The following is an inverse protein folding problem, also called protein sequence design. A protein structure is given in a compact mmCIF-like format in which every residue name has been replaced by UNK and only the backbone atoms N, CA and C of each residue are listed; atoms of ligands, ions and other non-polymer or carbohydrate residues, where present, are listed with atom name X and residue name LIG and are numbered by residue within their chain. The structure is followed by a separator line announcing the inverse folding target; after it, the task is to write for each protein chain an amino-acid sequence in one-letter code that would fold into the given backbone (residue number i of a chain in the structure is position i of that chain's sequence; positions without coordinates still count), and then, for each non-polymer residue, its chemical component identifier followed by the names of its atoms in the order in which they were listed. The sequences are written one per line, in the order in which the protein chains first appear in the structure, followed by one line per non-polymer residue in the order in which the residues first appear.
data_IF_773189333165
#
_entry.id   IF_773189333165
#
_cell.length_a   1.000
_cell.length_b   1.000
_cell.length_c   1.000
_cell.angle_alpha   90.00
_cell.angle_beta   90.00
_cell.angle_gamma   90.00
#
_symmetry.space_group_name_H-M   'P 1'
#
loop_
_entity.id
_entity.type
_entity.pdbx_description
1 polymer ?
#
# COMPACT_ATOMS: atom_id res chain seq x y z
N UNK A 1 -18.07 -35.91 -29.99
CA UNK A 1 -17.92 -34.60 -28.70
C UNK A 1 -17.80 -33.54 -29.30
N UNK A 2 -18.74 -32.64 -29.12
CA UNK A 2 -18.29 -31.00 -29.49
C UNK A 2 -17.80 -30.36 -28.44
N UNK A 3 -16.67 -28.96 -28.03
CA UNK A 3 -15.98 -28.49 -27.15
C UNK A 3 -17.49 -27.19 -27.09
N UNK A 4 -17.57 -27.47 -25.71
CA UNK A 4 -18.71 -26.53 -25.05
C UNK A 4 -18.18 -25.08 -25.32
N UNK A 5 -19.46 -24.64 -25.91
CA UNK A 5 -19.66 -22.92 -25.50
C UNK A 5 -19.79 -22.32 -24.64
N UNK A 6 -18.45 -21.45 -24.66
CA UNK A 6 -18.83 -20.31 -23.51
C UNK A 6 -19.13 -19.49 -24.32
N UNK A 7 -20.75 -19.03 -23.59
CA UNK A 7 -21.30 -18.01 -23.70
C UNK A 7 -20.68 -16.49 -23.27
N UNK A 8 -19.99 -15.76 -24.23
CA UNK A 8 -19.19 -14.26 -23.94
C UNK A 8 -20.83 -13.59 -23.64
N UNK A 9 -20.69 -13.12 -22.33
CA UNK A 9 -21.77 -12.52 -21.80
C UNK A 9 -20.99 -11.16 -22.17
N UNK A 10 -20.81 -9.85 -23.36
CA UNK A 10 -21.06 -8.88 -23.49
C UNK A 10 -22.67 -7.73 -23.05
N UNK A 11 -22.13 -6.66 -22.71
CA UNK A 11 -23.21 -6.00 -21.59
C UNK A 11 -23.31 -4.87 -23.39
N UNK A 12 -24.61 -4.58 -23.54
CA UNK A 12 -25.36 -4.07 -24.66
C UNK A 12 -25.03 -2.66 -24.16
N UNK A 13 -23.91 -1.69 -24.90
CA UNK A 13 -24.37 -0.80 -25.29
C UNK A 13 -23.04 0.29 -25.17
N UNK A 14 -21.64 0.13 -25.55
CA UNK A 14 -20.65 1.20 -26.33
C UNK A 14 -19.72 0.40 -26.84
N UNK A 15 -19.92 0.57 -28.63
CA UNK A 15 -18.92 0.31 -29.48
C UNK A 15 -17.63 1.02 -29.06
N UNK A 16 -16.79 0.66 -28.75
CA UNK A 16 -15.45 0.52 -29.52
C UNK A 16 -14.01 1.77 -28.40
N UNK A 17 -15.06 1.57 -26.80
CA UNK A 17 -13.68 1.83 -25.50
C UNK A 17 -13.00 0.88 -25.73
N UNK A 18 -11.91 0.90 -25.41
CA UNK A 18 -10.62 -0.03 -24.96
C UNK A 18 -11.41 -0.24 -23.37
N UNK A 19 -11.76 -1.41 -22.86
CA UNK A 19 -11.43 -1.72 -21.30
C UNK A 19 -10.66 -0.81 -20.93
N UNK A 20 -11.19 0.01 -19.56
CA UNK A 20 -10.43 0.83 -19.17
C UNK A 20 -8.85 0.12 -18.04
N UNK A 21 -7.83 0.69 -18.29
CA UNK A 21 -6.78 -0.10 -17.78
C UNK A 21 -7.39 -0.70 -16.56
N UNK A 22 -6.71 -2.14 -16.43
CA UNK A 22 -7.19 -2.71 -15.33
C UNK A 22 -6.46 -1.52 -13.81
N UNK A 23 -6.43 -1.69 -12.86
CA UNK A 23 -6.02 -0.51 -11.52
C UNK A 23 -4.38 -1.64 -11.28
N UNK A 24 -3.88 -0.55 -11.31
CA UNK A 24 -2.49 -1.19 -11.12
C UNK A 24 -1.99 -1.88 -10.02
N UNK A 25 -1.76 -2.37 -9.12
CA UNK A 25 -1.26 -3.79 -7.76
C UNK A 25 -0.80 -2.69 -7.27
N UNK A 26 -0.67 -2.76 -5.60
CA UNK A 26 0.02 -1.94 -4.95
C UNK A 26 0.26 -3.19 -3.96
N UNK A 27 1.69 -3.09 -3.70
CA UNK A 27 2.34 -4.42 -3.48
C UNK A 27 2.89 -3.58 -1.52
N UNK A 28 2.28 -4.49 -0.24
CA UNK A 28 2.77 -3.76 0.46
C UNK A 28 4.27 -5.03 0.99
N UNK A 29 4.86 -4.32 1.10
CA UNK A 29 6.51 -5.29 1.80
C UNK A 29 6.63 -4.55 2.91
N UNK A 30 6.67 -5.87 4.08
CA UNK A 30 7.11 -6.06 5.58
C UNK A 30 8.84 -5.37 5.60
N UNK A 31 9.33 -4.82 7.11
CA UNK A 31 10.13 -4.15 7.25
C UNK A 31 11.12 -5.75 7.75
N UNK A 32 10.48 -6.76 8.29
CA UNK A 32 10.93 -8.32 8.38
C UNK A 32 11.54 -9.06 7.00
N UNK A 33 10.65 -8.73 6.34
CA UNK A 33 10.96 -9.10 4.96
C UNK A 33 11.92 -8.52 3.81
N UNK A 34 11.87 -7.20 4.07
CA UNK A 34 12.64 -6.60 3.31
C UNK A 34 14.65 -6.51 3.93
N UNK A 35 14.41 -6.75 5.50
CA UNK A 35 15.38 -7.42 6.22
C UNK A 35 15.84 -8.85 6.29
N UNK A 36 14.91 -9.60 5.60
CA UNK A 36 15.34 -10.58 5.23
C UNK A 36 16.22 -11.14 3.92
N UNK A 37 15.71 -10.52 3.17
CA UNK A 37 16.45 -10.09 1.87
C UNK A 37 17.64 -9.16 1.97
N UNK A 38 18.31 -8.74 2.96
CA UNK A 38 19.80 -8.23 3.43
C UNK A 38 19.64 -6.33 3.50
N UNK A 39 18.19 -5.90 2.74
CA UNK A 39 18.11 -4.30 3.09
C UNK A 39 18.19 -3.59 4.30
N UNK A 40 18.67 -3.01 4.34
CA UNK A 40 18.75 -2.00 5.92
C UNK A 40 17.41 -0.61 5.65
N UNK A 41 17.01 -0.25 4.48
CA UNK A 41 15.76 0.88 4.80
C UNK A 41 15.09 0.21 4.00
N UNK A 42 13.42 1.16 3.84
CA UNK A 42 12.74 1.26 3.06
C UNK A 42 12.80 1.34 1.94
N UNK A 43 13.67 2.49 1.25
CA UNK A 43 13.83 2.70 0.00
C UNK A 43 14.94 2.03 -0.68
N UNK A 44 15.82 1.12 -0.01
CA UNK A 44 16.66 0.39 -0.74
C UNK A 44 15.78 -1.08 -0.85
N UNK A 45 14.92 -1.33 0.19
CA UNK A 45 14.32 -1.98 -0.28
C UNK A 45 13.05 -2.19 -1.78
N UNK A 46 12.74 -1.13 -1.69
CA UNK A 46 11.85 -0.63 -2.47
C UNK A 46 12.48 -0.66 -3.73
N UNK A 47 13.62 -0.14 -3.99
CA UNK A 47 14.42 -0.02 -5.16
C UNK A 47 15.08 -1.16 -5.43
N UNK A 48 15.50 -2.40 -4.76
CA UNK A 48 16.21 -3.77 -4.37
C UNK A 48 14.99 -4.44 -5.33
N UNK A 49 13.86 -3.95 -4.86
CA UNK A 49 12.76 -5.23 -5.00
C UNK A 49 11.51 -5.06 -6.41
N UNK A 50 11.72 -3.62 -7.11
CA UNK A 50 11.73 -3.16 -8.37
C UNK A 50 10.86 -4.19 -9.09
N UNK A 51 12.78 -4.52 -9.84
CA UNK A 51 12.74 -5.62 -10.86
C UNK A 51 12.02 -7.08 -10.91
N UNK A 52 11.93 -7.38 -9.58
CA UNK A 52 10.74 -8.54 -9.25
C UNK A 52 9.53 -8.42 -9.36
N UNK A 53 8.89 -7.10 -10.00
CA UNK A 53 7.38 -6.58 -9.07
C UNK A 53 6.95 -6.24 -10.72
N UNK A 54 5.68 -6.74 -11.09
CA UNK A 54 5.32 -6.46 -12.02
C UNK A 54 5.39 -4.60 -12.53
N UNK A 55 5.48 -4.24 -13.52
CA UNK A 55 6.05 -2.87 -14.27
C UNK A 55 4.27 -2.29 -13.72
N UNK A 56 4.78 -0.76 -13.47
CA UNK A 56 3.56 -0.11 -12.99
C UNK A 56 2.94 -0.43 -11.51
N UNK A 57 3.51 -1.22 -10.94
CA UNK A 57 2.97 -1.29 -9.42
C UNK A 57 3.78 -0.31 -8.48
N UNK A 58 2.49 -0.13 -8.02
CA UNK A 58 3.04 0.85 -6.25
C UNK A 58 3.96 0.26 -5.36
N UNK A 59 4.85 0.18 -5.01
CA UNK A 59 5.70 -0.16 -3.91
C UNK A 59 5.45 0.07 -2.78
N UNK A 60 5.09 -0.28 -1.38
CA UNK A 60 4.95 0.67 -0.17
C UNK A 60 5.70 -0.13 0.66
N UNK A 61 6.42 0.42 1.96
CA UNK A 61 7.06 -0.03 2.78
C UNK A 61 7.25 0.56 3.93
N UNK A 62 6.15 0.13 4.96
CA UNK A 62 6.42 0.55 6.08
C UNK A 62 7.92 0.50 7.13
N UNK A 63 8.16 1.42 7.79
CA UNK A 63 9.73 0.72 8.83
C UNK A 63 9.39 1.11 9.84
N UNK A 64 8.21 1.25 10.53
CA UNK A 64 7.88 1.48 11.93
C UNK A 64 8.14 2.94 12.47
N UNK A 65 8.99 3.20 13.24
CA UNK A 65 9.29 4.60 14.49
C UNK A 65 10.09 5.33 12.93
N UNK A 66 10.62 5.01 11.74
CA UNK A 66 11.53 5.91 10.62
C UNK A 66 10.04 5.79 9.65
N UNK A 67 8.67 5.63 10.31
CA UNK A 67 7.67 5.96 9.03
C UNK A 67 7.94 4.81 7.81
N UNK A 68 7.32 5.82 7.06
CA UNK A 68 6.99 4.55 5.41
C UNK A 68 7.49 5.23 4.38
N UNK A 69 7.99 4.28 3.43
CA UNK A 69 8.32 4.88 1.92
C UNK A 69 7.75 4.52 0.72
N UNK A 70 7.25 4.70 -0.31
CA UNK A 70 6.53 4.43 -1.45
C UNK A 70 7.11 5.02 -2.64
N UNK A 71 7.52 3.72 -3.92
CA UNK A 71 7.78 4.15 -5.02
C UNK A 71 6.45 3.61 -6.28
N UNK A 72 6.56 4.63 -6.49
CA UNK A 72 5.01 5.23 -7.71
C UNK A 72 5.52 4.24 -8.67
N UNK A 73 4.42 4.21 -9.97
CA UNK A 73 4.45 3.52 -10.93
C UNK A 73 5.67 4.18 -12.23
N UNK A 74 5.56 5.45 -11.71
CA UNK A 74 6.37 6.40 -11.99
C UNK A 74 8.02 6.55 -12.31
N UNK A 75 8.50 5.37 -10.91
CA UNK A 75 9.83 5.57 -10.05
C UNK A 75 9.82 6.58 -8.95
N UNK A 76 8.75 7.82 -8.97
CA UNK A 76 8.47 8.27 -7.79
C UNK A 76 8.90 7.74 -6.49
N UNK A 77 10.20 8.38 -5.92
CA UNK A 77 9.66 7.97 -4.24
C UNK A 77 9.78 9.06 -3.64
N UNK A 78 8.61 8.70 -2.82
CA UNK A 78 7.37 9.12 -1.86
C UNK A 78 8.04 9.15 -0.10
N UNK A 79 8.44 9.79 1.02
CA UNK A 79 8.05 9.27 2.38
C UNK A 79 7.39 9.84 2.76
N UNK A 80 7.30 9.18 4.26
CA UNK A 80 6.50 9.72 5.60
C UNK A 80 6.83 9.83 6.85
N UNK A 81 7.63 10.47 7.20
CA UNK A 81 7.94 10.14 8.79
C UNK A 81 6.68 9.35 9.65
N UNK A 82 7.27 9.04 10.53
CA UNK A 82 6.13 8.01 11.63
C UNK A 82 5.42 9.39 12.26
N UNK A 83 4.39 9.31 12.84
CA UNK A 83 3.54 9.78 13.75
C UNK A 83 3.22 9.25 15.10
N UNK A 84 4.55 8.80 15.90
CA UNK A 84 4.40 8.53 17.09
C UNK A 84 3.63 8.79 17.76
N UNK A 85 2.46 8.46 18.75
CA UNK A 85 1.87 8.97 19.94
C UNK A 85 2.52 9.44 21.55
N UNK A 86 2.13 10.66 21.81
CA UNK A 86 2.75 10.92 23.44
C UNK A 86 3.04 9.52 24.33
N UNK A 87 2.25 8.83 23.93
CA UNK A 87 2.35 7.51 25.26
C UNK A 87 2.25 6.56 24.24
N UNK A 88 3.39 5.99 24.47
CA UNK A 88 3.23 4.09 23.87
C UNK A 88 2.37 3.40 24.35
N UNK A 89 1.02 3.01 23.75
CA UNK A 89 0.84 1.88 24.41
C UNK A 89 0.52 0.78 24.27
N UNK A 90 -0.46 0.43 22.91
CA UNK A 90 -0.74 -0.91 22.12
C UNK A 90 0.40 -0.92 20.62
N UNK A 91 1.43 -1.37 20.11
CA UNK A 91 1.40 -1.14 18.56
C UNK A 91 1.51 -2.62 18.43
N UNK A 92 0.42 -3.45 18.53
CA UNK A 92 -0.21 -4.79 18.02
C UNK A 92 -1.40 -4.59 16.62
N UNK A 93 -0.95 -4.85 15.40
CA UNK A 93 -1.49 -4.57 14.04
C UNK A 93 -1.83 -2.97 13.84
N UNK A 94 -0.42 -2.21 14.25
CA UNK A 94 0.12 -1.03 13.66
C UNK A 94 0.09 -1.42 12.41
N UNK A 95 0.91 -2.21 11.65
CA UNK A 95 1.22 -2.43 10.30
C UNK A 95 -0.13 -2.69 9.44
N UNK A 96 -1.22 -3.28 10.49
CA UNK A 96 -2.31 -3.69 9.62
C UNK A 96 -3.20 -2.67 9.49
N UNK A 97 -3.44 -1.42 10.53
CA UNK A 97 -3.49 -0.34 10.43
C UNK A 97 -3.30 0.61 9.42
N UNK A 98 -2.00 0.76 9.62
CA UNK A 98 -1.14 1.47 8.17
C UNK A 98 -1.86 0.94 6.88
N UNK A 99 -1.90 -0.48 6.35
CA UNK A 99 -2.12 -0.75 5.17
C UNK A 99 -3.46 -0.52 4.89
N UNK A 100 -4.47 -0.62 5.93
CA UNK A 100 -5.97 -0.36 5.89
C UNK A 100 -5.95 1.64 5.75
N UNK A 101 -5.51 2.19 5.83
CA UNK A 101 -5.17 3.51 5.88
C UNK A 101 -4.91 4.01 4.67
N UNK A 102 -3.74 3.35 4.06
CA UNK A 102 -3.28 3.56 2.95
C UNK A 102 -4.32 3.28 1.72
N UNK A 103 -4.94 1.75 2.05
CA UNK A 103 -5.66 1.62 0.60
C UNK A 103 -6.95 2.51 0.84
N UNK A 104 -7.54 2.75 1.92
CA UNK A 104 -8.67 3.56 2.21
C UNK A 104 -8.58 5.09 1.36
N UNK A 105 -7.22 5.87 1.93
CA UNK A 105 -6.95 6.80 1.29
C UNK A 105 -6.81 6.97 -0.13
N UNK A 106 -6.21 5.72 -0.93
CA UNK A 106 -6.02 5.38 -2.28
C UNK A 106 -7.77 5.43 -3.09
N UNK A 107 -7.95 5.02 -2.18
CA UNK A 107 -9.63 4.53 -2.63
C UNK A 107 -10.02 5.94 -3.14
N UNK A 108 -10.00 6.62 -2.10
CA UNK A 108 -10.70 7.80 -2.17
C UNK A 108 -10.00 8.87 -3.47
N UNK A 109 -9.00 8.27 -3.87
CA UNK A 109 -8.82 9.13 -5.32
C UNK A 109 -6.97 9.89 -4.63
N UNK A 110 -6.77 9.68 -3.27
CA UNK A 110 -6.23 10.82 -2.66
C UNK A 110 -4.35 10.68 -3.27
N UNK A 111 -3.64 11.14 -3.11
CA UNK A 111 -2.23 11.71 -3.67
C UNK A 111 -1.42 10.43 -3.40
N UNK A 112 -0.43 9.26 -3.26
CA UNK A 112 0.12 8.65 -2.82
C UNK A 112 0.96 9.26 -1.73
N UNK A 113 1.75 10.50 -2.05
CA UNK A 113 2.23 11.57 -0.62
C UNK A 113 1.00 11.39 0.50
N UNK A 114 0.19 11.43 0.17
CA UNK A 114 -1.20 11.97 1.37
C UNK A 114 -1.74 10.77 1.75
N UNK A 115 -1.82 9.26 1.16
CA UNK A 115 -2.42 8.37 1.61
C UNK A 115 -1.06 7.84 2.21
N UNK A 116 0.13 7.69 2.07
CA UNK A 116 0.89 7.30 2.76
C UNK A 116 1.32 7.91 4.13
N UNK A 117 1.04 9.55 4.07
CA UNK A 117 1.13 10.64 5.36
C UNK A 117 -0.23 10.10 6.24
N UNK A 118 -1.28 9.34 5.79
CA UNK A 118 -2.50 9.30 6.27
C UNK A 118 -2.50 8.04 7.13
N UNK A 119 -1.66 7.26 5.76
CA UNK A 119 -1.12 5.68 6.84
C UNK A 119 -0.56 5.90 8.26
N UNK A 120 0.50 6.20 7.78
CA UNK A 120 1.73 6.88 9.16
C UNK A 120 0.80 7.29 10.24
N UNK A 121 -0.32 8.30 9.96
CA UNK A 121 -1.18 9.06 10.85
C UNK A 121 -2.16 8.26 11.85
N UNK A 122 -2.72 7.07 11.07
CA UNK A 122 -3.75 6.05 11.77
C UNK A 122 -2.96 5.35 12.36
N UNK A 123 -1.68 4.31 11.92
CA UNK A 123 -0.92 3.77 12.23
C UNK A 123 -0.29 4.60 13.72
N UNK A 124 0.14 5.85 13.50
CA UNK A 124 0.50 5.98 14.77
C UNK A 124 -0.32 6.71 15.71
N UNK A 125 -1.52 6.41 15.75
CA UNK A 125 -2.97 6.62 16.58
C UNK A 125 -3.02 5.65 17.03
N UNK A 126 -3.05 4.33 16.32
CA UNK A 126 -3.42 3.14 16.84
C UNK A 126 -2.52 2.62 18.26
N UNK A 127 -0.67 3.18 18.11
CA UNK A 127 0.13 2.80 19.00
C UNK A 127 -0.42 3.57 20.31
N UNK A 128 -0.62 4.60 20.03
CA UNK A 128 -1.65 4.97 21.26
C UNK A 128 -2.43 4.83 22.72
N UNK A 129 -3.30 3.65 21.79
CA UNK A 129 -4.74 3.43 22.27
C UNK A 129 -4.71 1.67 22.29
N UNK A 130 -5.23 1.28 23.77
CA UNK A 130 -5.51 -0.07 23.69
C UNK A 130 -6.68 -1.02 22.40
N UNK A 131 -6.13 -1.88 21.42
CA UNK A 131 -6.86 -2.19 20.75
C UNK A 131 -7.63 -1.10 19.53
N UNK A 132 -8.34 -1.21 18.69
CA UNK A 132 -8.91 -0.06 17.88
C UNK A 132 -10.10 0.73 17.75
N UNK A 133 -10.47 0.68 19.14
CA UNK A 133 -11.62 1.45 19.65
C UNK A 133 -11.04 3.13 19.95
N UNK A 134 -11.45 4.01 19.29
CA UNK A 134 -11.22 5.49 19.44
C UNK A 134 -9.28 5.77 18.27
N UNK A 135 -9.58 5.20 16.97
CA UNK A 135 -8.85 5.18 16.34
C UNK A 135 -9.00 6.44 15.14
N UNK A 136 -10.70 6.73 14.90
CA UNK A 136 -11.31 7.76 14.18
C UNK A 136 -12.20 8.35 15.32
#
# INVERSE_FOLDING_TARGET
MPPGHRSNHTWPGVPGSAPAPAPLPQVFISKDLARHFGYQSAPEALRGLRGHIQPGATLICAWAEEGADALGPDGELVHSNAFPPETLVDTLGAGDTFNAAVIFALAEGRTLQDALTFGCRIAGRKCGIQGFDGIV
#
